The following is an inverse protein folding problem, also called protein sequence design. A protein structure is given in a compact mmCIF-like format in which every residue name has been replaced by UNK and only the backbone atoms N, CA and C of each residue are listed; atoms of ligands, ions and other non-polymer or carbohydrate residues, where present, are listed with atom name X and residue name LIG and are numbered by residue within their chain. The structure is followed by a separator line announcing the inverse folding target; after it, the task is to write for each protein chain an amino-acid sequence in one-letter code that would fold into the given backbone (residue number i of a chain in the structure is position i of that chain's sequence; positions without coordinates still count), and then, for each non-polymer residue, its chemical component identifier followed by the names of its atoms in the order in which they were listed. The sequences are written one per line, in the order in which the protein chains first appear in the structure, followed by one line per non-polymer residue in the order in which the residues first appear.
data_IF_997438313972
#
_entry.id   IF_997438313972
#
_cell.length_a   1.000
_cell.length_b   1.000
_cell.length_c   1.000
_cell.angle_alpha   90.00
_cell.angle_beta   90.00
_cell.angle_gamma   90.00
#
_symmetry.space_group_name_H-M   'P 1'
#
loop_
_entity.id
_entity.type
_entity.pdbx_description
1 polymer ?
#
# COMPACT_ATOMS: atom_id res chain seq x y z
N UNK A 1 7.70 -0.86 -8.53
CA UNK A 1 8.22 -0.36 -7.14
C UNK A 1 9.54 0.54 -6.34
N UNK A 2 10.22 -0.76 -6.32
CA UNK A 2 11.31 -0.27 -5.54
C UNK A 2 12.15 -0.04 -5.76
N UNK A 3 12.26 0.26 -7.16
CA UNK A 3 13.19 1.58 -8.45
C UNK A 3 12.99 2.81 -7.82
N UNK A 4 11.46 2.85 -7.28
CA UNK A 4 10.93 4.34 -6.94
C UNK A 4 10.56 4.69 -6.07
N UNK A 5 11.29 3.68 -4.77
CA UNK A 5 11.17 3.64 -3.80
C UNK A 5 9.57 4.17 -2.81
N UNK A 6 9.07 3.04 -3.77
CA UNK A 6 7.59 3.45 -3.20
C UNK A 6 6.71 1.83 -2.39
N UNK A 7 6.75 2.42 -1.14
CA UNK A 7 6.51 1.30 -0.50
C UNK A 7 5.07 1.04 -0.57
N UNK A 8 4.94 0.00 -0.66
CA UNK A 8 3.43 -0.82 -0.97
C UNK A 8 3.25 -2.32 -0.19
N UNK A 9 2.87 -1.90 0.82
CA UNK A 9 3.04 -2.91 2.24
C UNK A 9 3.15 -4.54 1.90
N UNK A 10 1.85 -4.75 0.85
CA UNK A 10 1.02 -6.07 0.49
C UNK A 10 1.43 -6.21 -0.83
N UNK A 11 2.48 -5.71 -1.00
CA UNK A 11 2.23 -5.61 -2.69
C UNK A 11 1.23 -5.57 -3.53
N UNK A 12 0.14 -4.74 -3.12
CA UNK A 12 -1.23 -4.67 -3.99
C UNK A 12 -1.16 -4.09 -5.49
N UNK A 13 -0.19 -3.31 -5.59
CA UNK A 13 0.08 -3.12 -6.60
C UNK A 13 0.59 -4.40 -8.02
N UNK A 14 1.38 -4.45 -7.84
CA UNK A 14 2.29 -6.03 -8.32
C UNK A 14 1.22 -7.03 -8.58
N UNK A 15 0.50 -7.42 -7.63
CA UNK A 15 -0.53 -8.37 -7.47
C UNK A 15 -1.87 -8.17 -8.22
N UNK A 16 -2.62 -7.14 -7.85
CA UNK A 16 -3.79 -6.89 -7.87
C UNK A 16 -3.92 -6.09 -9.43
N UNK A 17 -2.85 -4.85 -9.57
CA UNK A 17 -2.78 -4.23 -10.64
C UNK A 17 -2.36 -4.56 -12.11
N UNK A 18 -1.04 -5.10 -11.64
CA UNK A 18 -0.50 -5.42 -12.96
C UNK A 18 -0.83 -7.19 -13.43
N UNK A 19 -0.90 -8.07 -12.53
CA UNK A 19 -1.78 -9.28 -13.06
C UNK A 19 -3.36 -9.14 -13.46
N UNK A 20 -4.21 -7.97 -12.82
CA UNK A 20 -5.39 -7.55 -13.21
C UNK A 20 -5.27 -6.87 -14.74
N UNK A 21 -4.50 -6.60 -14.97
CA UNK A 21 -4.47 -5.78 -16.82
C UNK A 21 -3.97 -6.98 -17.48
N UNK A 22 -2.92 -8.14 -17.10
CA UNK A 22 -2.26 -9.40 -17.57
C UNK A 22 -3.43 -10.41 -18.35
N UNK A 23 -4.73 -10.55 -17.07
CA UNK A 23 -5.72 -11.07 -17.19
C UNK A 23 -7.32 -10.67 -17.68
N UNK A 24 -6.93 -9.56 -17.71
CA UNK A 24 -8.05 -8.72 -18.83
C UNK A 24 -7.36 -8.77 -20.31
N UNK A 25 -6.15 -8.68 -20.45
CA UNK A 25 -5.75 -8.99 -21.83
C UNK A 25 -5.47 -9.97 -22.48
N UNK A 26 -4.96 -10.78 -21.70
CA UNK A 26 -5.43 -12.44 -21.88
C UNK A 26 -6.55 -13.14 -22.20
N UNK A 27 -7.38 -12.36 -21.60
CA UNK A 27 -9.47 -12.41 -21.61
C UNK A 27 -9.28 -12.52 -23.26
N UNK A 28 -9.15 -11.47 -23.67
CA UNK A 28 -8.79 -11.28 -25.09
C UNK A 28 -7.90 -11.82 -26.27
N UNK A 29 -7.17 -12.34 -25.54
CA UNK A 29 -6.16 -12.63 -27.13
C UNK A 29 -6.82 -14.23 -26.77
N UNK A 30 -6.95 -14.79 -25.91
CA UNK A 30 -7.33 -16.68 -25.74
C UNK A 30 -8.66 -17.11 -25.34
N UNK A 31 -9.68 -15.79 -26.68
CA UNK A 31 -10.98 -16.18 -26.40
C UNK A 31 -11.35 -17.35 -27.39
N UNK A 32 -11.92 -18.43 -26.80
CA UNK A 32 -12.36 -19.43 -27.50
C UNK A 32 -13.22 -19.13 -29.20
N UNK A 33 -12.52 -20.02 -29.79
CA UNK A 33 -13.26 -19.91 -30.76
C UNK A 33 -12.56 -18.32 -31.85
N UNK A 34 -11.70 -17.28 -31.50
CA UNK A 34 -11.68 -16.66 -31.74
C UNK A 34 -10.11 -15.82 -30.78
N UNK A 35 -8.94 -16.52 -31.26
CA UNK A 35 -7.72 -16.39 -30.43
C UNK A 35 -6.91 -15.34 -31.37
N UNK A 36 -6.57 -14.67 -30.61
CA UNK A 36 -5.66 -13.33 -31.03
C UNK A 36 -6.26 -12.38 -31.67
N UNK A 37 -7.64 -12.06 -31.60
CA UNK A 37 -8.52 -11.05 -32.49
C UNK A 37 -8.01 -10.01 -31.93
N UNK A 38 -7.82 -8.85 -32.84
CA UNK A 38 -7.35 -7.58 -32.63
C UNK A 38 -8.21 -7.13 -32.02
N UNK A 39 -9.58 -6.88 -32.61
CA UNK A 39 -10.43 -5.90 -32.13
C UNK A 39 -10.95 -6.28 -30.91
N UNK A 40 -11.36 -7.71 -30.39
CA UNK A 40 -11.10 -7.93 -28.70
C UNK A 40 -10.19 -7.79 -28.01
N UNK A 41 -9.08 -7.56 -28.08
CA UNK A 41 -7.81 -7.44 -27.56
C UNK A 41 -7.69 -5.45 -27.22
N UNK A 42 -8.27 -4.73 -28.39
CA UNK A 42 -8.33 -3.68 -28.35
C UNK A 42 -9.44 -2.91 -26.98
N UNK A 43 -10.78 -3.86 -27.37
CA UNK A 43 -11.66 -3.65 -26.49
C UNK A 43 -11.50 -4.24 -24.87
N UNK A 44 -10.84 -5.27 -24.51
CA UNK A 44 -10.10 -5.08 -23.48
C UNK A 44 -9.37 -4.11 -22.94
N UNK A 45 -7.91 -3.96 -23.22
CA UNK A 45 -7.13 -2.80 -23.47
C UNK A 45 -8.34 -1.57 -23.06
N UNK A 46 -9.34 -1.02 -23.82
CA UNK A 46 -10.05 -0.04 -23.60
C UNK A 46 -10.94 -0.07 -22.37
N UNK A 47 -10.93 -1.13 -21.94
CA UNK A 47 -11.61 -1.73 -20.27
C UNK A 47 -10.21 -1.23 -19.50
N UNK A 48 -9.55 -2.01 -19.62
CA UNK A 48 -7.80 -1.64 -18.81
C UNK A 48 -7.83 0.38 -18.24
N UNK A 49 -7.91 0.75 -19.18
CA UNK A 49 -7.72 2.21 -19.31
C UNK A 49 -8.56 2.77 -18.52
N UNK A 50 -9.93 2.52 -19.16
CA UNK A 50 -11.12 3.06 -18.67
C UNK A 50 -11.39 3.20 -17.08
N UNK A 51 -10.91 1.38 -16.70
CA UNK A 51 -11.22 1.01 -15.09
C UNK A 51 -9.83 2.22 -14.56
N UNK A 52 -8.95 2.16 -14.53
CA UNK A 52 -7.56 2.70 -14.23
C UNK A 52 -8.24 4.40 -14.07
N UNK A 53 -8.21 5.17 -15.60
CA UNK A 53 -8.47 6.69 -15.43
C UNK A 53 -9.88 6.41 -14.52
N UNK A 54 -10.97 5.85 -14.55
CA UNK A 54 -11.70 5.82 -12.84
C UNK A 54 -10.94 6.02 -12.04
N UNK A 55 -10.65 4.38 -11.45
CA UNK A 55 -10.52 4.08 -10.55
C UNK A 55 -8.95 4.99 -9.28
N UNK A 56 -8.18 5.43 -9.98
CA UNK A 56 -7.01 5.92 -9.51
C UNK A 56 -7.16 7.25 -9.16
N UNK A 57 -7.54 8.03 -10.32
CA UNK A 57 -8.33 9.49 -9.47
C UNK A 57 -9.23 9.61 -8.57
N UNK A 58 -10.14 8.84 -8.92
CA UNK A 58 -10.93 8.93 -6.93
C UNK A 58 -10.52 8.25 -6.30
N UNK A 59 -9.78 7.16 -5.98
CA UNK A 59 -9.17 7.05 -5.22
C UNK A 59 -8.41 7.78 -4.85
N UNK A 60 -7.06 8.31 -5.10
CA UNK A 60 -6.29 9.46 -5.20
C UNK A 60 -6.66 11.11 -4.40
N UNK A 61 -8.27 11.08 -5.21
CA UNK A 61 -8.76 12.10 -4.76
C UNK A 61 -9.15 12.15 -2.96
N UNK A 62 -10.33 10.90 -3.19
CA UNK A 62 -10.59 10.57 -1.57
C UNK A 62 -9.37 10.50 -0.72
N UNK A 63 -8.47 9.70 -1.03
CA UNK A 63 -7.56 9.66 -0.11
C UNK A 63 -6.49 11.17 0.53
N UNK A 64 -6.48 12.19 -0.35
CA UNK A 64 -6.28 13.30 0.04
C UNK A 64 -7.04 14.38 0.27
N UNK A 65 -8.38 13.90 0.23
CA UNK A 65 -9.49 14.37 1.02
C UNK A 65 -9.81 14.15 2.74
N UNK A 66 -9.36 12.82 2.67
CA UNK A 66 -9.10 12.29 4.14
C UNK A 66 -8.22 12.77 4.75
N UNK A 67 -6.74 12.61 3.90
CA UNK A 67 -5.56 13.20 4.83
C UNK A 67 -5.59 14.84 4.85
N UNK A 68 -6.63 15.66 4.43
CA UNK A 68 -6.85 17.01 4.52
C UNK A 68 -7.56 17.30 6.09
N UNK A 69 -8.58 16.49 5.88
CA UNK A 69 -9.57 17.26 7.08
C UNK A 69 -9.59 16.13 8.23
N UNK A 70 -9.02 14.93 8.14
CA UNK A 70 -9.08 14.00 9.70
C UNK A 70 -7.61 13.54 9.36
N UNK A 71 -6.55 13.93 8.61
CA UNK A 71 -5.10 13.31 8.41
C UNK A 71 -5.23 11.50 8.58
N UNK A 72 -4.79 11.03 7.28
CA UNK A 72 -4.54 9.47 7.09
C UNK A 72 -3.36 9.05 7.59
N UNK A 73 -2.48 9.44 8.13
CA UNK A 73 -1.63 8.54 8.99
C UNK A 73 -1.21 9.24 9.93
N UNK A 74 -1.04 8.22 10.92
CA UNK A 74 -0.40 8.59 12.43
C UNK A 74 0.73 9.19 12.37
N UNK A 75 0.81 9.84 13.50
CA UNK A 75 2.21 10.42 13.83
C UNK A 75 3.41 9.68 14.08
N UNK A 76 4.26 10.16 13.61
CA UNK A 76 5.83 9.30 13.37
C UNK A 76 5.95 8.59 15.09
N UNK A 77 5.52 9.11 16.25
CA UNK A 77 6.00 8.62 17.48
C UNK A 77 5.18 7.56 17.25
N UNK A 78 3.49 7.50 17.35
CA UNK A 78 2.86 6.26 17.13
C UNK A 78 3.36 5.34 15.90
N UNK A 79 3.59 5.63 14.94
CA UNK A 79 4.27 4.53 13.74
C UNK A 79 5.00 4.25 13.97
N UNK A 80 6.03 4.87 15.21
CA UNK A 80 7.30 4.11 15.59
C UNK A 80 7.12 2.70 16.63
N UNK A 81 5.87 3.41 17.57
CA UNK A 81 5.41 2.35 18.84
C UNK A 81 5.05 1.22 18.17
N UNK A 82 4.10 1.14 17.24
CA UNK A 82 3.06 0.52 16.63
C UNK A 82 1.67 0.83 17.18
N UNK A 83 0.83 0.33 16.29
CA UNK A 83 -1.09 1.08 15.85
C UNK A 83 -1.44 0.29 17.23
N UNK A 84 -0.54 -1.67 17.60
CA UNK A 84 -1.74 -2.11 18.64
C UNK A 84 -1.87 -1.74 19.59
N UNK A 85 -0.37 -0.97 19.99
CA UNK A 85 0.35 0.06 21.22
C UNK A 85 -0.41 0.87 21.34
N UNK A 86 -0.17 2.34 19.98
CA UNK A 86 -0.51 3.48 19.93
C UNK A 86 -2.41 3.84 20.24
N UNK A 87 -2.60 2.45 19.78
CA UNK A 87 -4.40 2.71 19.18
C UNK A 87 -5.56 1.87 19.77
N UNK A 88 -5.11 0.28 20.30
CA UNK A 88 -5.20 -0.54 20.56
C UNK A 88 -5.10 -1.01 22.03
N UNK A 89 -3.90 -0.39 22.62
CA UNK A 89 -3.54 -0.60 24.06
C UNK A 89 -3.03 -2.23 24.06
N UNK A 90 -2.85 -2.67 23.23
CA UNK A 90 -2.34 -4.44 22.58
C UNK A 90 -1.04 -4.23 22.75
N UNK A 91 -0.47 -5.77 22.70
CA UNK A 91 0.72 -6.54 21.97
C UNK A 91 -0.07 -7.13 21.18
N UNK A 92 0.48 -7.01 20.14
CA UNK A 92 -0.38 -8.06 18.71
C UNK A 92 0.31 -9.46 18.72
N UNK A 93 1.70 -10.07 19.67
CA UNK A 93 2.26 -10.74 19.83
C UNK A 93 2.81 -10.92 21.20
N UNK A 94 1.95 -11.28 22.37
CA UNK A 94 3.08 -11.13 23.69
C UNK A 94 4.25 -12.36 23.72
N UNK A 95 3.91 -13.64 22.97
CA UNK A 95 4.29 -14.55 23.05
C UNK A 95 6.12 -14.45 22.19
N UNK A 96 6.17 -13.65 21.38
CA UNK A 96 7.32 -13.05 21.05
C UNK A 96 7.81 -12.12 21.15
N UNK A 97 7.31 -10.94 22.10
CA UNK A 97 7.45 -9.79 22.82
C UNK A 97 7.91 -9.71 24.23
N UNK A 98 7.65 -10.78 24.69
CA UNK A 98 8.51 -11.10 26.09
C UNK A 98 10.07 -10.36 26.55
N UNK A 99 10.71 -10.25 25.82
CA UNK A 99 12.43 -10.42 25.73
C UNK A 99 12.15 -8.49 25.93
N UNK A 100 11.11 -7.65 25.38
CA UNK A 100 10.84 -6.49 25.15
C UNK A 100 10.52 -5.37 26.56
N UNK A 101 9.58 -6.60 27.39
CA UNK A 101 9.20 -6.18 28.56
C UNK A 101 10.21 -6.14 29.79
N UNK A 102 11.30 -6.83 29.76
CA UNK A 102 12.26 -7.47 30.59
C UNK A 102 13.31 -6.21 30.44
N UNK A 103 13.58 -5.72 29.41
CA UNK A 103 14.30 -4.34 29.32
C UNK A 103 13.36 -3.43 29.56
N UNK A 104 13.07 -2.87 31.02
CA UNK A 104 12.25 -2.15 31.45
C UNK A 104 11.76 -0.93 30.91
N UNK A 105 10.84 -0.25 31.11
CA UNK A 105 10.55 1.24 31.06
C UNK A 105 11.43 2.24 31.47
N UNK A 106 12.80 1.80 31.19
CA UNK A 106 14.22 3.36 31.04
C UNK A 106 13.68 3.73 29.82
N UNK A 107 13.12 5.06 30.50
CA UNK A 107 13.01 6.21 29.99
C UNK A 107 14.34 6.65 28.81
N UNK A 108 13.46 5.90 27.20
CA UNK A 108 14.04 6.52 26.16
C UNK A 108 14.86 7.88 26.30
N UNK A 109 16.20 7.78 26.10
CA UNK A 109 16.77 9.48 26.11
C UNK A 109 15.97 10.17 25.31
N UNK A 110 15.74 11.90 26.44
CA UNK A 110 15.13 12.47 25.73
C UNK A 110 16.19 13.02 24.61
N UNK A 111 15.97 13.00 23.39
CA UNK A 111 16.73 13.99 22.08
C UNK A 111 17.90 13.30 21.79
N UNK A 112 17.82 12.61 20.82
CA UNK A 112 19.10 12.13 19.93
C UNK A 112 18.76 12.75 19.03
N UNK A 113 19.27 14.42 18.61
CA UNK A 113 19.24 15.30 17.04
C UNK A 113 18.49 14.03 16.00
N UNK A 114 17.90 14.32 15.19
CA UNK A 114 17.77 13.80 14.15
C UNK A 114 18.67 13.90 13.04
N UNK A 115 19.62 12.92 12.49
CA UNK A 115 20.13 12.61 11.36
C UNK A 115 18.98 12.41 10.53
N UNK A 116 18.69 13.92 9.83
CA UNK A 116 17.97 13.76 8.69
C UNK A 116 18.28 12.76 7.81
N UNK A 117 18.02 11.42 7.31
CA UNK A 117 18.14 10.68 6.52
C UNK A 117 16.98 10.85 5.51
N UNK A 118 17.30 12.05 5.21
CA UNK A 118 16.15 12.63 3.57
C UNK A 118 16.18 11.34 2.74
N UNK A 119 14.92 9.93 2.26
CA UNK A 119 14.82 9.63 1.79
C UNK A 119 13.17 9.92 0.81
N UNK A 120 13.39 11.20 0.21
CA UNK A 120 12.50 11.48 -0.91
C UNK A 120 11.89 10.04 -1.51
#
# INVERSE_FOLDING_TARGET
LLRFRLDDVVDAVSVHAFCGVWGTVAAGLFFTGDLFNPERIIVQLIGVVAAFAWSFPVALLSFKLIDRIWGLRVNAIHERRGLDISEHYETGYPEFQTDLSNRGFESLPESQPQRATTIA
#
